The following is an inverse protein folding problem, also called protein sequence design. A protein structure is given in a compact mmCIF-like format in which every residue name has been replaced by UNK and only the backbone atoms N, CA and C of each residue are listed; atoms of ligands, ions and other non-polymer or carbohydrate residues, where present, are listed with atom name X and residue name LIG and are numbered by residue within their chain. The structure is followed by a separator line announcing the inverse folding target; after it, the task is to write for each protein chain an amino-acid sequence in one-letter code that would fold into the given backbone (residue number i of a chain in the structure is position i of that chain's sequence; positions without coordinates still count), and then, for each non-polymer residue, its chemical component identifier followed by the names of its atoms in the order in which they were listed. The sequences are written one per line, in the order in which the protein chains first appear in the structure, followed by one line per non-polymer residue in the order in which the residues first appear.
data_IF_412384009320
#
_entry.id   IF_412384009320
#
_cell.length_a   1.000
_cell.length_b   1.000
_cell.length_c   1.000
_cell.angle_alpha   90.00
_cell.angle_beta   90.00
_cell.angle_gamma   90.00
#
_symmetry.space_group_name_H-M   'P 1'
#
loop_
_entity.id
_entity.type
_entity.pdbx_description
1 polymer ?
#
# COMPACT_ATOMS: atom_id res chain seq x y z
N UNK A 1 -7.05 15.36 2.82
CA UNK A 1 -7.69 14.36 2.22
C UNK A 1 -6.48 14.60 1.85
N UNK A 2 -6.29 12.54 0.98
CA UNK A 2 -4.99 12.23 0.90
C UNK A 2 -4.43 12.22 -1.09
N UNK A 3 -5.91 12.96 -1.62
CA UNK A 3 -5.33 12.78 -3.03
C UNK A 3 -5.54 13.89 -3.53
N UNK A 4 -5.30 14.76 -4.57
CA UNK A 4 -5.99 15.83 -5.17
C UNK A 4 -6.46 15.92 -6.85
N UNK A 5 -7.10 16.61 -6.90
CA UNK A 5 -7.76 16.98 -8.16
C UNK A 5 -6.97 18.01 -8.98
N UNK A 6 -6.11 18.73 -8.11
CA UNK A 6 -5.00 19.97 -9.16
C UNK A 6 -3.88 19.65 -9.63
N UNK A 7 -3.76 19.19 -10.88
CA UNK A 7 -2.66 19.11 -11.60
C UNK A 7 -0.95 19.94 -11.12
N UNK A 8 -1.50 20.80 -10.03
CA UNK A 8 -0.36 20.92 -10.00
C UNK A 8 -0.18 20.86 -8.59
N UNK A 9 -0.90 20.22 -7.68
CA UNK A 9 -0.08 19.04 -6.88
C UNK A 9 0.62 18.22 -6.69
N UNK A 10 0.94 17.74 -5.66
CA UNK A 10 2.05 16.59 -5.87
C UNK A 10 1.31 15.27 -5.64
N UNK A 11 0.44 15.20 -5.11
CA UNK A 11 -0.75 14.30 -4.58
C UNK A 11 -1.85 13.78 -6.14
N UNK A 12 -1.55 14.74 -7.11
CA UNK A 12 -2.47 14.95 -8.19
C UNK A 12 -2.79 13.20 -8.95
N UNK A 13 -4.35 13.01 -8.62
CA UNK A 13 -4.64 11.50 -8.89
C UNK A 13 -4.52 11.03 -10.50
N UNK A 14 -4.61 12.50 -11.06
CA UNK A 14 -5.12 12.04 -12.74
C UNK A 14 -6.33 12.35 -13.01
N UNK A 15 -7.04 12.32 -14.21
CA UNK A 15 -8.09 12.73 -14.80
C UNK A 15 -8.81 11.49 -14.25
N UNK A 16 -8.56 10.58 -14.58
CA UNK A 16 -9.50 9.27 -13.91
C UNK A 16 -8.35 7.99 -13.79
N UNK A 17 -9.23 6.77 -13.32
CA UNK A 17 -8.41 5.83 -12.61
C UNK A 17 -7.13 5.41 -13.73
N UNK A 18 -6.07 4.69 -13.27
CA UNK A 18 -5.14 4.16 -14.37
C UNK A 18 -4.95 4.87 -15.75
N UNK A 19 -5.08 6.42 -15.32
CA UNK A 19 -4.69 7.32 -16.67
C UNK A 19 -3.28 7.26 -17.35
N UNK A 20 -2.18 6.90 -16.11
CA UNK A 20 -1.03 6.99 -16.31
C UNK A 20 -1.15 5.68 -16.88
N UNK A 21 0.22 5.70 -18.15
CA UNK A 21 0.37 4.42 -18.59
C UNK A 21 1.38 3.50 -17.98
N UNK A 22 2.17 4.06 -17.08
CA UNK A 22 2.83 3.20 -15.96
C UNK A 22 1.95 2.45 -15.03
N UNK A 23 1.04 2.92 -14.35
CA UNK A 23 0.14 2.26 -13.18
C UNK A 23 -0.97 1.12 -14.10
N UNK A 24 -1.48 1.56 -15.82
CA UNK A 24 -1.98 0.62 -16.66
C UNK A 24 -1.60 -0.07 -16.98
N UNK A 25 0.09 -0.57 -16.96
CA UNK A 25 0.79 -1.17 -17.51
C UNK A 25 1.13 -2.76 -16.26
N UNK A 26 1.22 -1.72 -14.95
CA UNK A 26 1.58 -2.91 -13.64
C UNK A 26 -0.11 -3.54 -13.41
N UNK A 27 -1.10 -2.86 -13.45
CA UNK A 27 -2.35 -3.34 -13.69
C UNK A 27 -2.97 -4.36 -14.50
N UNK A 28 -2.86 -4.03 -15.77
CA UNK A 28 -2.82 -5.18 -16.44
C UNK A 28 -2.40 -6.48 -16.34
N UNK A 29 -1.08 -6.16 -15.90
CA UNK A 29 0.18 -7.52 -15.68
C UNK A 29 -0.53 -7.98 -14.31
N UNK A 30 -0.97 -7.09 -13.18
CA UNK A 30 -1.35 -8.31 -12.07
C UNK A 30 -3.02 -8.75 -12.16
N UNK A 31 -4.21 -8.14 -13.36
CA UNK A 31 -5.09 -8.70 -13.84
C UNK A 31 -5.00 -10.30 -14.75
N UNK A 32 -4.06 -9.98 -15.23
CA UNK A 32 -3.92 -10.91 -16.04
C UNK A 32 -3.34 -12.45 -15.50
N UNK A 33 -2.23 -11.82 -14.35
CA UNK A 33 -1.63 -13.06 -13.56
C UNK A 33 -2.24 -13.23 -11.91
N UNK A 34 -3.56 -13.34 -11.86
CA UNK A 34 -4.14 -12.50 -10.39
C UNK A 34 -4.55 -14.43 -10.41
N UNK A 35 -4.53 -15.62 -10.62
CA UNK A 35 -4.48 -16.58 -9.97
C UNK A 35 -2.98 -17.01 -9.78
N UNK A 36 -1.98 -16.99 -10.29
CA UNK A 36 -0.59 -16.76 -9.84
C UNK A 36 0.00 -15.90 -9.11
N UNK A 37 -0.33 -14.75 -8.89
CA UNK A 37 0.43 -13.76 -7.73
C UNK A 37 -0.51 -14.04 -6.26
N UNK A 38 0.50 -14.51 -6.21
CA UNK A 38 0.14 -14.41 -4.15
C UNK A 38 0.45 -13.74 -3.17
N UNK A 39 1.37 -12.43 -3.31
CA UNK A 39 1.28 -11.46 -2.29
C UNK A 39 1.94 -10.01 -3.56
N UNK A 40 2.00 -9.25 -2.92
CA UNK A 40 1.86 -7.54 -3.33
C UNK A 40 2.84 -7.11 -2.56
N UNK A 41 4.08 -6.62 -2.59
CA UNK A 41 4.88 -5.22 -2.07
C UNK A 41 5.46 -4.63 -2.89
N UNK A 42 4.98 -3.44 -2.16
CA UNK A 42 5.48 -1.88 -2.79
C UNK A 42 6.31 -1.29 -1.81
N UNK A 43 7.85 -0.96 -2.44
CA UNK A 43 8.94 -0.54 -1.80
C UNK A 43 8.82 1.58 -1.57
N UNK A 44 8.43 1.62 -0.68
CA UNK A 44 8.40 3.54 -0.84
C UNK A 44 9.25 3.80 0.33
N UNK A 45 9.75 5.24 0.30
CA UNK A 45 10.72 5.72 1.35
C UNK A 45 10.51 7.20 1.48
N UNK A 46 10.63 8.08 2.72
CA UNK A 46 11.57 7.25 4.25
C UNK A 46 10.12 7.28 5.21
N UNK A 47 10.24 6.52 6.18
CA UNK A 47 9.42 6.33 6.81
C UNK A 47 10.05 5.24 8.40
N UNK A 48 10.68 4.09 7.37
CA UNK A 48 10.71 2.97 8.40
C UNK A 48 9.21 2.13 9.13
N UNK A 49 8.80 2.01 7.88
CA UNK A 49 6.90 1.64 8.34
C UNK A 49 6.66 0.10 6.98
N UNK A 50 6.29 -0.40 7.97
CA UNK A 50 5.38 -1.68 7.04
C UNK A 50 4.09 -1.38 7.39
N UNK A 51 3.21 -1.28 6.12
CA UNK A 51 1.85 -0.86 5.43
C UNK A 51 0.84 -2.07 4.94
N UNK A 52 -0.26 -2.45 5.39
CA UNK A 52 -1.05 -3.14 4.80
C UNK A 52 -2.16 -2.43 4.80
N UNK A 53 -3.19 -2.98 4.30
CA UNK A 53 -4.53 -2.46 3.54
C UNK A 53 -5.63 -1.93 4.71
N UNK A 54 -6.44 -1.33 5.09
CA UNK A 54 -6.22 -0.43 4.22
C UNK A 54 -5.99 0.92 4.10
N UNK A 55 -5.94 1.49 3.60
CA UNK A 55 -5.49 3.32 3.36
C UNK A 55 -6.63 4.25 2.94
N UNK A 56 -7.86 3.71 2.30
CA UNK A 56 -8.79 4.56 1.86
C UNK A 56 -9.64 4.39 2.54
N UNK A 57 -10.23 3.90 3.46
CA UNK A 57 -11.23 3.81 4.67
C UNK A 57 -10.36 3.38 6.12
N UNK A 58 -11.45 3.35 6.98
CA UNK A 58 -11.36 3.09 8.26
C UNK A 58 -11.88 1.74 8.29
N UNK A 59 -11.07 -0.02 8.04
CA UNK A 59 -12.06 -0.55 7.87
C UNK A 59 -10.86 -1.97 8.11
N UNK A 60 -11.21 -3.20 8.92
CA UNK A 60 -10.32 -4.36 8.99
C UNK A 60 -10.46 -4.95 7.80
N UNK A 61 -9.23 -5.53 7.48
CA UNK A 61 -9.31 -6.35 6.66
C UNK A 61 -9.65 -8.12 6.30
N UNK A 62 -9.92 -8.75 5.71
CA UNK A 62 -10.30 -9.96 5.69
C UNK A 62 -8.92 -10.69 5.86
N UNK A 63 -9.12 -11.46 7.17
CA UNK A 63 -7.62 -12.02 7.20
C UNK A 63 -6.61 -11.48 8.44
N UNK A 64 -7.47 -10.57 9.01
CA UNK A 64 -6.32 -9.47 9.49
C UNK A 64 -5.59 -10.21 10.77
N UNK A 65 -5.83 -10.95 11.24
CA UNK A 65 -4.51 -11.93 12.03
C UNK A 65 -3.03 -12.52 11.33
N UNK A 66 -3.93 -13.00 9.95
CA UNK A 66 -2.44 -13.66 9.80
C UNK A 66 -1.83 -12.50 9.03
N UNK A 67 -2.40 -11.40 8.33
CA UNK A 67 -1.61 -10.49 7.77
C UNK A 67 -0.93 -9.35 9.14
N UNK A 68 -1.32 -9.24 10.02
CA UNK A 68 -1.21 -8.63 11.13
C UNK A 68 0.39 -9.25 11.66
N UNK A 69 -0.22 -10.86 12.05
CA UNK A 69 1.45 -11.67 12.56
C UNK A 69 2.18 -11.74 11.13
N UNK A 70 2.25 -12.07 10.60
CA UNK A 70 3.21 -11.85 9.17
C UNK A 70 3.77 -10.37 9.55
N UNK A 71 3.19 -8.99 9.21
CA UNK A 71 3.96 -7.76 9.40
C UNK A 71 4.37 -8.01 11.02
N UNK A 72 4.10 -8.08 12.05
CA UNK A 72 4.99 -8.66 13.41
C UNK A 72 6.56 -9.11 12.63
N UNK A 73 6.02 -10.41 12.40
CA UNK A 73 7.45 -10.99 12.05
C UNK A 73 8.45 -10.96 11.15
N UNK A 74 7.85 -9.57 10.06
CA UNK A 74 8.62 -9.26 8.78
C UNK A 74 9.43 -7.86 9.93
N UNK A 75 8.69 -7.49 10.23
CA UNK A 75 9.23 -6.05 11.26
C UNK A 75 10.35 -6.45 11.95
N UNK A 76 10.31 -7.52 13.29
CA UNK A 76 11.26 -8.22 13.97
C UNK A 76 12.32 -8.94 13.25
N UNK A 77 12.06 -9.63 12.14
CA UNK A 77 13.45 -9.78 11.10
C UNK A 77 14.10 -8.64 10.83
N UNK A 78 13.38 -7.67 10.45
CA UNK A 78 14.12 -6.40 9.96
C UNK A 78 15.08 -5.78 10.69
N UNK A 79 14.42 -5.62 12.15
CA UNK A 79 15.64 -5.39 13.74
C UNK A 79 15.85 -6.30 13.89
N UNK A 80 16.36 -7.60 13.31
CA UNK A 80 17.09 -8.67 14.19
C UNK A 80 18.31 -7.88 13.07
N UNK A 81 18.76 -7.87 12.19
CA UNK A 81 19.56 -7.35 11.05
C UNK A 81 20.30 -6.45 11.18
N UNK A 82 19.99 -5.23 11.58
CA UNK A 82 20.29 -4.12 12.17
C UNK A 82 20.27 -3.69 13.23
N UNK A 83 19.39 -3.65 14.17
CA UNK A 83 18.68 -3.18 14.94
C UNK A 83 17.63 -1.91 14.92
N UNK A 84 17.27 -1.88 13.44
CA UNK A 84 15.98 -0.58 12.85
C UNK A 84 14.67 -1.05 13.10
N UNK A 85 14.52 -0.26 14.08
CA UNK A 85 13.06 -0.69 14.46
C UNK A 85 12.14 -0.10 13.08
N UNK A 86 10.73 -0.78 12.72
CA UNK A 86 9.77 -0.56 12.25
C UNK A 86 8.16 -0.36 12.58
N UNK A 87 7.52 0.70 12.76
CA UNK A 87 6.40 0.53 12.71
C UNK A 87 5.55 -0.40 12.05
N UNK A 88 4.24 -0.87 12.12
CA UNK A 88 3.75 -1.65 11.39
C UNK A 88 2.20 -1.38 11.74
N UNK A 89 1.29 -1.54 10.30
CA UNK A 89 -0.24 -1.80 10.57
C UNK A 89 -0.89 -1.30 9.58
N UNK A 90 -1.94 -0.80 9.37
CA UNK A 90 -3.17 -0.57 8.66
C UNK A 90 -2.75 0.87 8.26
N UNK A 91 -2.35 0.92 7.02
CA UNK A 91 -2.11 2.12 6.35
C UNK A 91 -2.94 3.59 6.67
N UNK A 92 -4.19 3.47 6.98
CA UNK A 92 -4.79 4.57 7.42
C UNK A 92 -5.33 4.78 8.83
N UNK A 93 -4.59 3.89 9.65
CA UNK A 93 -4.35 4.16 11.20
C UNK A 93 -2.82 4.94 11.50
N UNK A 94 -1.90 4.21 10.75
CA UNK A 94 -0.21 4.00 11.09
C UNK A 94 0.10 5.74 10.75
N UNK A 95 -0.42 5.84 8.88
CA UNK A 95 0.11 6.89 7.98
C UNK A 95 -1.00 8.15 8.17
N UNK A 96 -1.79 7.50 7.27
CA UNK A 96 -3.19 8.27 7.29
C UNK A 96 -4.01 7.92 6.01
N UNK A 97 -5.42 8.51 5.81
CA UNK A 97 -6.51 7.68 4.71
C UNK A 97 -5.55 8.47 3.42
N UNK A 98 -5.55 7.76 2.77
CA UNK A 98 -5.46 8.35 1.20
C UNK A 98 -7.06 7.13 0.36
N UNK A 99 -7.72 8.11 -0.28
CA UNK A 99 -8.79 8.11 -0.81
C UNK A 99 -8.09 6.26 -2.29
N UNK A 100 -8.87 5.84 -2.35
CA UNK A 100 -8.66 5.00 -3.18
C UNK A 100 -8.81 5.64 -4.85
N UNK A 101 -7.79 5.78 -5.86
CA UNK A 101 -7.80 5.94 -6.96
C UNK A 101 -6.48 5.62 -8.10
N UNK A 102 -5.38 5.04 -6.80
CA UNK A 102 -4.27 4.92 -7.18
C UNK A 102 -3.55 3.38 -8.26
N UNK A 103 -4.35 1.78 -7.67
CA UNK A 103 -3.36 0.85 -8.16
C UNK A 103 -4.81 -0.36 -8.81
N UNK A 104 -5.64 -0.98 -7.89
CA UNK A 104 -6.39 -1.80 -8.07
C UNK A 104 -8.07 -2.07 -7.25
N UNK A 105 -8.99 -2.45 -7.97
CA UNK A 105 -9.59 -3.19 -8.05
C UNK A 105 -9.08 -4.63 -8.67
#
# INVERSE_FOLDING_TARGET
EGASMHPCDDTYCGPFPESEPEVKAVANFLRKHKKHIRAYLSFHAYAQMLLYPYSYKYATIPNFSCVESAAYKAVNALQSVYGIQYRYGPASSTLCKFPVDAVLE
#
